data_IF_000063577780
#
_entry.id   IF_000063577780
#
_cell.length_a   1.000
_cell.length_b   1.000
_cell.length_c   1.000
_cell.angle_alpha   90.00
_cell.angle_beta   90.00
_cell.angle_gamma   90.00
#
_symmetry.space_group_name_H-M   'P 1'
#
loop_
_entity.id
_entity.type
_entity.pdbx_description
1 polymer ?
#
# COMPACT_ATOMS: atom_id res chain seq x y z
N UNK A 1 7.60 17.42 2.07
CA UNK A 1 7.78 17.02 0.85
C UNK A 1 6.80 17.31 -0.33
N UNK A 2 7.52 16.20 -1.46
CA UNK A 2 6.83 16.64 -2.91
C UNK A 2 6.13 15.29 -3.45
N UNK A 3 4.82 15.58 -3.68
CA UNK A 3 4.13 14.04 -4.31
C UNK A 3 3.94 13.60 -5.69
N UNK A 4 4.65 12.95 -6.16
CA UNK A 4 4.95 12.65 -7.46
C UNK A 4 3.95 12.30 -8.27
N UNK A 5 3.05 11.29 -7.67
CA UNK A 5 1.88 10.54 -8.64
C UNK A 5 1.50 9.57 -6.86
N UNK A 6 0.54 9.01 -7.82
CA UNK A 6 -0.16 7.94 -6.91
C UNK A 6 0.40 7.01 -7.52
N UNK A 7 1.21 5.90 -6.71
CA UNK A 7 1.66 4.70 -6.91
C UNK A 7 1.01 3.65 -7.36
N UNK A 8 -0.04 3.29 -6.26
CA UNK A 8 -1.02 2.69 -6.11
C UNK A 8 -1.99 2.29 -5.09
N UNK A 9 -2.90 1.84 -5.41
CA UNK A 9 -3.90 1.82 -4.50
C UNK A 9 -4.51 0.45 -4.56
N UNK A 10 -5.70 0.11 -3.41
CA UNK A 10 -6.77 -1.05 -3.43
C UNK A 10 -7.19 -1.47 -2.28
N UNK A 11 -7.88 -2.54 -2.14
CA UNK A 11 -8.23 -3.10 -1.18
C UNK A 11 -7.15 -3.82 -0.02
N UNK A 12 -7.35 -4.03 1.41
CA UNK A 12 -6.85 -4.81 2.10
C UNK A 12 -7.71 -5.62 2.55
N UNK A 13 -7.63 -6.81 2.02
CA UNK A 13 -8.40 -8.15 2.23
C UNK A 13 -7.97 -9.67 3.32
N UNK A 14 -9.21 -9.34 3.88
CA UNK A 14 -8.90 -10.55 4.64
C UNK A 14 -9.44 -11.85 4.55
N UNK A 15 -10.17 -12.34 3.55
CA UNK A 15 -10.54 -12.96 2.65
C UNK A 15 -10.39 -12.85 1.11
N UNK A 16 -9.02 -13.30 0.39
CA UNK A 16 -8.66 -13.27 -1.03
C UNK A 16 -10.05 -13.56 -2.46
N UNK A 17 -10.66 -14.76 -1.72
CA UNK A 17 -11.31 -15.76 -2.59
C UNK A 17 -12.89 -14.47 -2.97
N UNK A 18 -13.42 -14.04 -1.14
CA UNK A 18 -14.45 -13.24 -1.40
C UNK A 18 -14.33 -12.33 -2.34
N UNK A 19 -12.88 -11.64 -1.74
CA UNK A 19 -12.92 -10.18 -2.67
C UNK A 19 -12.75 -10.49 -4.48
N UNK A 20 -12.00 -11.34 -4.80
CA UNK A 20 -12.07 -11.80 -5.68
C UNK A 20 -12.73 -12.11 -6.47
N UNK A 21 -14.43 -12.77 -6.08
CA UNK A 21 -15.69 -12.77 -6.72
C UNK A 21 -16.37 -11.36 -6.79
N UNK A 22 -16.28 -9.97 -5.87
CA UNK A 22 -16.49 -9.27 -5.85
C UNK A 22 -15.61 -8.07 -7.20
N UNK A 23 -14.59 -8.18 -6.80
CA UNK A 23 -13.74 -7.31 -7.64
C UNK A 23 -13.37 -7.58 -8.92
N UNK A 24 -13.03 -8.84 -9.49
CA UNK A 24 -12.74 -9.35 -10.39
C UNK A 24 -13.93 -9.57 -11.59
N UNK A 25 -14.72 -11.42 -10.63
CA UNK A 25 -16.08 -11.80 -11.45
C UNK A 25 -17.21 -10.65 -11.40
N UNK A 26 -17.36 -9.88 -10.55
CA UNK A 26 -18.61 -9.23 -10.54
C UNK A 26 -18.69 -7.83 -11.31
N UNK A 27 -17.19 -7.22 -10.78
CA UNK A 27 -16.64 -5.68 -11.02
C UNK A 27 -16.23 -5.96 -12.79
N UNK A 28 -15.27 -6.96 -13.09
CA UNK A 28 -14.66 -7.30 -13.76
C UNK A 28 -13.51 -6.13 -14.34
N UNK A 29 -12.90 -6.37 -12.96
CA UNK A 29 -11.70 -5.78 -12.91
C UNK A 29 -10.70 -6.62 -13.39
N UNK A 30 -9.42 -6.39 -14.34
CA UNK A 30 -8.91 -7.74 -15.29
C UNK A 30 -7.62 -7.64 -14.18
N UNK A 31 -7.68 -8.88 -12.59
CA UNK A 31 -7.16 -8.87 -11.81
C UNK A 31 -6.32 -10.04 -12.52
N UNK A 32 -4.75 -10.42 -11.92
CA UNK A 32 -3.85 -11.29 -12.03
C UNK A 32 -3.35 -11.97 -10.91
N UNK A 33 -3.63 -13.42 -10.98
CA UNK A 33 -3.03 -13.99 -9.76
C UNK A 33 -1.98 -14.42 -9.64
N UNK A 34 -0.47 -14.00 -9.04
CA UNK A 34 0.81 -13.81 -9.43
C UNK A 34 1.23 -14.27 -8.09
N UNK A 35 2.27 -13.70 -7.42
CA UNK A 35 2.70 -13.53 -5.82
C UNK A 35 1.67 -12.78 -5.79
N UNK A 36 1.57 -11.57 -6.42
CA UNK A 36 0.70 -10.52 -5.43
C UNK A 36 -1.12 -10.57 -6.57
N UNK A 37 -1.58 -10.18 -6.46
CA UNK A 37 -3.28 -10.01 -6.59
C UNK A 37 -3.21 -8.65 -7.36
N UNK A 38 -3.05 -8.56 -8.94
CA UNK A 38 -2.92 -7.34 -9.24
C UNK A 38 -3.17 -6.88 -10.77
N UNK A 39 -3.74 -5.45 -10.86
CA UNK A 39 -3.40 -5.13 -12.73
C UNK A 39 -2.64 -3.69 -12.89
N UNK A 40 -1.69 -3.94 -13.77
CA UNK A 40 -1.54 -2.77 -14.26
C UNK A 40 -2.19 -2.20 -15.72
N UNK A 41 -3.04 -3.01 -16.34
CA UNK A 41 -4.18 -2.80 -17.08
C UNK A 41 -5.40 -2.35 -17.41
N UNK A 42 -5.68 -1.14 -16.18
CA UNK A 42 -6.48 -0.83 -15.67
C UNK A 42 -6.53 0.97 -16.27
N UNK A 43 -7.33 1.58 -16.99
CA UNK A 43 -6.92 2.90 -17.73
C UNK A 43 -7.40 3.86 -16.12
N UNK A 44 -5.85 4.82 -16.05
CA UNK A 44 -6.39 5.66 -15.41
C UNK A 44 -4.89 5.53 -14.11
N UNK A 45 -4.54 4.15 -13.46
CA UNK A 45 -4.24 3.65 -13.00
C UNK A 45 -2.83 3.01 -12.85
N UNK A 46 -2.15 3.47 -12.06
CA UNK A 46 -0.21 2.49 -12.47
C UNK A 46 -0.59 1.19 -11.95
N UNK A 47 -1.16 1.11 -10.70
CA UNK A 47 -1.30 -0.33 -10.61
C UNK A 47 -2.58 -0.57 -9.01
N UNK A 48 -3.75 -1.31 -9.04
CA UNK A 48 -4.28 -1.73 -8.00
C UNK A 48 -4.28 -3.07 -7.81
N UNK A 49 -3.88 -3.34 -6.63
CA UNK A 49 -3.65 -4.66 -6.09
C UNK A 49 -5.13 -4.97 -4.81
N UNK A 50 -4.99 -6.27 -4.32
CA UNK A 50 -6.38 -6.73 -3.51
C UNK A 50 -4.87 -7.41 -2.27
N UNK A 51 -4.58 -6.75 -1.53
CA UNK A 51 -3.82 -7.08 -0.55
C UNK A 51 -4.00 -7.47 0.66
N UNK A 52 -3.31 -9.12 1.05
CA UNK A 52 -4.15 -9.72 1.70
C UNK A 52 -3.68 -9.32 3.41
N UNK A 53 -4.72 -8.73 4.22
CA UNK A 53 -4.12 -8.31 5.45
C UNK A 53 -3.26 -8.96 6.02
N UNK A 54 -2.58 -10.09 6.32
CA UNK A 54 -1.83 -11.15 6.79
C UNK A 54 -0.17 -10.28 6.07
N UNK A 55 -0.27 -10.15 4.90
CA UNK A 55 1.13 -9.37 4.29
C UNK A 55 0.89 -8.22 4.15
N UNK A 56 -0.12 -7.11 4.48
CA UNK A 56 -0.01 -6.11 4.99
C UNK A 56 0.63 -6.20 6.80
N UNK A 57 0.11 -6.69 7.72
CA UNK A 57 0.73 -6.92 8.69
C UNK A 57 1.90 -7.10 8.72
N UNK A 58 2.12 -8.29 8.34
CA UNK A 58 3.64 -8.55 8.31
C UNK A 58 4.57 -7.42 7.57
N UNK A 59 4.38 -6.91 6.58
CA UNK A 59 5.33 -5.39 5.89
C UNK A 59 5.94 -4.55 7.20
N UNK A 60 4.17 -4.35 7.92
CA UNK A 60 4.09 -3.24 9.09
C UNK A 60 4.34 -3.88 9.99
N UNK A 61 4.88 -4.68 10.73
CA UNK A 61 5.04 -5.64 12.47
C UNK A 61 5.87 -6.51 12.43
N UNK A 62 5.99 -7.31 11.22
CA UNK A 62 6.79 -8.04 11.09
C UNK A 62 6.04 -9.64 11.31
N UNK A 63 5.16 -9.69 11.55
CA UNK A 63 4.02 -10.43 11.94
C UNK A 63 2.80 -10.81 11.18
N UNK A 64 1.99 -11.88 10.65
CA UNK A 64 0.92 -12.30 10.09
C UNK A 64 -0.28 -12.09 10.23
N UNK A 65 -0.25 -11.35 11.77
CA UNK A 65 -1.46 -11.07 12.52
C UNK A 65 -1.02 -9.61 12.43
N UNK A 66 -2.48 -8.89 12.59
CA UNK A 66 -2.78 -7.50 12.74
C UNK A 66 -2.84 -7.43 14.22
N UNK A 67 -2.16 -6.55 14.74
CA UNK A 67 -2.31 -6.23 16.23
C UNK A 67 -3.80 -5.48 16.67
N UNK A 68 -4.31 -6.18 17.42
CA UNK A 68 -5.48 -5.89 18.13
C UNK A 68 -5.67 -4.39 18.61
N UNK A 69 -4.62 -3.98 19.05
CA UNK A 69 -4.54 -2.11 19.65
C UNK A 69 -4.40 -1.56 18.15
N UNK A 70 -4.20 -1.70 17.10
CA UNK A 70 -4.30 -0.52 16.01
C UNK A 70 -5.50 -0.85 15.17
N UNK A 71 -6.04 -0.27 14.48
CA UNK A 71 -6.79 -0.12 13.80
C UNK A 71 -6.69 -0.75 12.70
N UNK A 72 -7.48 -1.78 11.82
CA UNK A 72 -7.57 -2.70 10.81
C UNK A 72 -7.52 -1.74 9.56
N UNK A 73 -6.64 -1.46 8.67
CA UNK A 73 -7.16 -0.75 7.43
C UNK A 73 -8.04 -1.67 6.50
N UNK A 74 -8.88 -1.14 5.55
CA UNK A 74 -9.68 -1.60 4.26
C UNK A 74 -9.22 -1.76 3.60
N UNK A 75 -8.05 -0.07 3.22
CA UNK A 75 -7.94 -0.25 2.00
C UNK A 75 -6.55 0.47 2.14
N UNK A 76 -5.39 0.49 1.32
CA UNK A 76 -4.27 1.11 1.40
C UNK A 76 -3.96 1.79 -0.44
N UNK A 77 -3.30 2.66 0.04
CA UNK A 77 -2.74 4.05 -0.75
C UNK A 77 -1.47 3.97 -0.97
N UNK A 78 -0.90 4.58 -2.24
CA UNK A 78 0.82 4.58 -1.76
C UNK A 78 1.35 5.79 -3.50
N UNK A 79 2.13 7.33 -2.46
CA UNK A 79 2.14 8.03 -3.37
C UNK A 79 3.68 8.15 -3.55
N UNK A 80 4.71 8.43 -4.54
CA UNK A 80 5.71 8.28 -5.01
C UNK A 80 5.91 9.63 -4.16
N UNK A 81 7.15 10.09 -3.92
CA UNK A 81 7.64 11.01 -3.42
C UNK A 81 9.52 11.23 -3.51
N UNK A 82 9.79 12.70 -3.65
CA UNK A 82 11.21 12.54 -4.18
C UNK A 82 11.71 11.93 -3.27
N UNK A 83 12.12 12.06 -1.70
CA UNK A 83 12.65 11.39 -0.97
C UNK A 83 11.87 10.94 0.53
N UNK A 84 12.05 9.67 0.43
CA UNK A 84 11.10 9.07 1.63
C UNK A 84 11.53 9.35 3.05
N UNK A 85 13.18 9.56 3.25
CA UNK A 85 13.71 10.08 4.60
C UNK A 85 12.98 10.81 5.08
N UNK A 86 13.13 12.07 4.32
CA UNK A 86 13.32 13.59 4.56
C UNK A 86 11.00 13.55 4.45
N UNK A 87 10.41 12.61 3.60
CA UNK A 87 8.87 12.61 4.01
C UNK A 87 8.49 12.27 5.17
N UNK A 88 9.66 11.26 5.98
CA UNK A 88 9.10 10.24 6.86
C UNK A 88 9.63 11.17 8.09
N UNK A 89 10.63 11.70 8.11
CA UNK A 89 10.67 13.36 9.25
C UNK A 89 9.72 14.43 9.33
N UNK A 90 9.30 14.45 7.95
CA UNK A 90 8.51 15.80 8.34
C UNK A 90 6.76 15.23 8.47
N UNK A 91 6.79 14.23 8.64
CA UNK A 91 5.41 13.59 9.35
C UNK A 91 5.73 13.63 10.77
N UNK A 92 6.63 13.05 11.48
CA UNK A 92 7.04 13.03 12.01
C UNK A 92 6.84 14.27 13.10
N UNK A 93 7.39 15.01 12.57
CA UNK A 93 7.49 16.32 13.27
C UNK A 93 6.50 17.13 12.96
N UNK A 94 5.61 16.45 12.64
CA UNK A 94 3.98 17.28 12.28
C UNK A 94 3.51 16.57 13.59
N UNK A 95 3.43 15.58 14.03
CA UNK A 95 3.28 14.43 15.40
C UNK A 95 2.33 13.62 14.39
N UNK A 96 2.74 12.94 13.84
CA UNK A 96 2.04 11.63 12.47
C UNK A 96 2.89 10.77 13.26
N UNK A 97 2.16 9.62 13.69
CA UNK A 97 3.05 8.27 13.99
C UNK A 97 2.85 7.12 12.71
N UNK A 98 4.45 7.00 12.65
CA UNK A 98 4.64 5.93 11.87
C UNK A 98 4.82 4.30 11.83
N UNK A 99 3.64 3.94 11.49
CA UNK A 99 3.98 2.00 11.83
C UNK A 99 5.55 1.45 11.44
N UNK A 100 5.17 2.19 10.46
CA UNK A 100 6.94 1.38 9.71
C UNK A 100 7.58 2.84 9.16
N UNK A 101 9.13 2.61 9.60
CA UNK A 101 10.07 3.79 9.11
C UNK A 101 10.73 3.61 7.98
N UNK A 102 10.84 4.25 7.29
CA UNK A 102 11.73 4.02 5.53
C UNK A 102 12.35 3.06 5.95
N UNK A 103 12.48 2.32 4.93
CA UNK A 103 12.75 0.87 4.69
C UNK A 103 12.93 0.52 3.46
N UNK A 104 13.83 -0.33 2.61
CA UNK A 104 13.40 -0.80 1.74
C UNK A 104 12.99 -2.01 2.19
N UNK A 105 11.99 -2.20 1.44
CA UNK A 105 10.89 -4.01 0.93
C UNK A 105 11.84 -4.49 -0.43
N UNK A 106 11.55 -6.21 0.45
CA UNK A 106 12.00 -7.51 -0.65
C UNK A 106 12.21 -7.21 -2.16
N UNK A 107 10.75 -6.06 -2.37
CA UNK A 107 10.63 -6.32 -3.87
C UNK A 107 11.38 -5.02 -4.50
N UNK A 108 12.31 -4.18 -3.82
CA UNK A 108 13.18 -3.00 -4.00
C UNK A 108 12.39 -1.68 -3.55
N UNK A 109 11.07 -1.55 -3.48
CA UNK A 109 10.35 -0.33 -3.01
C UNK A 109 11.20 -0.02 -1.74
N UNK A 110 11.58 1.84 -1.68
CA UNK A 110 11.63 2.00 -0.31
C UNK A 110 10.56 2.75 -0.11
N UNK A 111 10.37 2.72 1.45
CA UNK A 111 8.90 2.93 1.75
C UNK A 111 8.71 3.55 3.56
N UNK A 112 7.95 4.36 3.71
CA UNK A 112 7.15 4.55 4.87
C UNK A 112 6.19 4.32 4.93
N UNK A 113 5.15 3.75 6.11
CA UNK A 113 3.67 3.64 6.21
C UNK A 113 3.39 4.17 7.34
N UNK A 114 2.16 4.91 7.12
CA UNK A 114 1.24 5.40 8.57
C UNK A 114 -0.47 4.96 8.07
N UNK A 115 -1.11 5.26 9.41
CA UNK A 115 -2.82 5.48 9.39
C UNK A 115 -3.09 6.60 8.69
N UNK A 116 -4.08 6.97 7.85
CA UNK A 116 -4.76 8.33 7.63
C UNK A 116 -5.30 8.67 8.92
N UNK A 117 -6.52 9.62 9.49
CA UNK A 117 -7.18 9.90 10.08
C UNK A 117 -8.60 8.60 10.05
N UNK A 118 -9.12 8.65 8.70
CA UNK A 118 -9.84 7.74 8.36
C UNK A 118 -9.59 6.11 8.81
N UNK A 119 -8.03 6.17 8.34
CA UNK A 119 -7.81 4.32 8.67
C UNK A 119 -7.17 3.97 8.11
N UNK A 120 -7.45 4.43 6.41
CA UNK A 120 -6.61 4.06 5.02
C UNK A 120 -4.77 3.88 5.49
N UNK A 121 -4.27 2.85 5.21
CA UNK A 121 -3.16 2.58 5.34
C UNK A 121 -2.49 3.36 4.21
N UNK A 122 -2.01 4.03 4.72
CA UNK A 122 -0.72 4.99 4.06
C UNK A 122 0.57 4.86 3.35
N UNK A 123 1.30 4.70 2.44
CA UNK A 123 2.78 4.86 1.66
C UNK A 123 3.15 6.06 1.28
N UNK A 124 3.80 6.32 1.91
CA UNK A 124 5.19 7.35 0.79
C UNK A 124 6.34 6.43 0.52
N UNK A 125 6.41 6.57 -0.56
CA UNK A 125 7.14 5.49 -1.38
C UNK A 125 8.28 6.16 -2.82
N UNK A 126 9.42 5.32 -2.82
CA UNK A 126 9.79 5.13 -3.98
C UNK A 126 9.73 3.67 -4.84
N UNK A 127 8.78 3.66 -5.88
CA UNK A 127 8.60 3.05 -6.86
C UNK A 127 9.46 2.97 -8.55
N UNK A 128 10.74 2.64 -8.27
CA UNK A 128 11.28 2.66 -9.68
C UNK A 128 11.15 2.53 -10.79
N UNK A 129 10.24 1.31 -10.76
CA UNK A 129 9.64 0.71 -11.87
C UNK A 129 8.40 1.17 -12.34
N UNK A 130 7.94 2.51 -11.81
CA UNK A 130 7.22 2.82 -11.84
C UNK A 130 7.39 4.27 -12.32
N UNK A 131 8.54 4.72 -12.03
CA UNK A 131 8.98 6.25 -12.62
C UNK A 131 9.19 6.76 -14.39
N UNK A 132 9.73 5.21 -14.63
CA UNK A 132 9.92 5.85 -16.51
C UNK A 132 8.58 5.63 -17.03
N UNK A 133 7.63 5.58 -16.87
CA UNK A 133 6.20 5.51 -17.87
C UNK A 133 5.70 7.20 -18.12
#
# INVERSE_FOLDING_TARGET
MKVLFVAGFGAIVPDMQESLRFYRDAIGIPLVEKEDVATEALDGVKYFSLWPLADAAESCFGEREWPANVAVPQAWIEFDVDDVAAAAEELRAKGYKLLVGPREEPWGQTVARLLSPEGILVGVTITPWRRET
#
